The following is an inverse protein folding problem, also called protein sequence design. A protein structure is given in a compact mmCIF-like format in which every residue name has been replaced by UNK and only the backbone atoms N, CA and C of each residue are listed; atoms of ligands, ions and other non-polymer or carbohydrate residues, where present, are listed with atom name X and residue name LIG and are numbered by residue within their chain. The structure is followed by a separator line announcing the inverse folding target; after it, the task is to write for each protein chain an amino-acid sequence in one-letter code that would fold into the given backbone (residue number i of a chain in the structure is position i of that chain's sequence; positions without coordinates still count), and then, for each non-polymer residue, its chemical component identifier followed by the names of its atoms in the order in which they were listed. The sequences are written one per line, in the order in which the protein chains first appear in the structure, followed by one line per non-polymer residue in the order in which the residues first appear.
data_IF_295839816113
#
_entry.id   IF_295839816113
#
_cell.length_a   1.000
_cell.length_b   1.000
_cell.length_c   1.000
_cell.angle_alpha   90.00
_cell.angle_beta   90.00
_cell.angle_gamma   90.00
#
_symmetry.space_group_name_H-M   'P 1'
#
loop_
_entity.id
_entity.type
_entity.pdbx_description
1 polymer ?
#
# COMPACT_ATOMS: atom_id res chain seq x y z
N UNK A 1 0.94 -10.21 -14.37
CA UNK A 1 1.18 -10.24 -13.56
C UNK A 1 1.97 -9.31 -13.01
N UNK A 2 1.19 -8.77 -12.08
CA UNK A 2 2.23 -7.32 -11.50
C UNK A 2 2.80 -7.81 -10.29
N UNK A 3 3.77 -7.88 -9.80
CA UNK A 3 4.49 -8.26 -8.74
C UNK A 3 4.03 -7.16 -7.69
N UNK A 4 3.63 -7.40 -7.27
CA UNK A 4 3.43 -6.64 -5.63
C UNK A 4 3.89 -7.93 -4.59
N UNK A 5 4.71 -7.39 -3.75
CA UNK A 5 5.31 -8.28 -2.65
C UNK A 5 4.17 -8.23 -1.56
N UNK A 6 4.06 -9.29 -0.45
CA UNK A 6 3.21 -9.69 0.58
C UNK A 6 3.61 -9.44 1.72
N UNK A 7 3.33 -8.82 2.19
CA UNK A 7 3.67 -8.26 4.16
C UNK A 7 2.64 -9.30 4.46
N UNK A 8 2.82 -9.76 5.39
CA UNK A 8 2.34 -10.91 6.46
C UNK A 8 2.62 -10.85 7.77
N UNK A 9 4.02 -10.39 8.12
CA UNK A 9 4.47 -10.04 9.73
C UNK A 9 5.28 -9.10 9.46
N UNK A 10 5.10 -8.35 11.04
CA UNK A 10 5.72 -7.35 11.63
C UNK A 10 7.53 -7.38 11.20
N UNK A 11 7.92 -8.77 11.28
CA UNK A 11 9.54 -9.04 11.11
C UNK A 11 9.77 -8.23 9.05
N UNK A 12 8.99 -8.47 8.07
CA UNK A 12 9.00 -8.26 6.97
C UNK A 12 8.73 -6.88 6.91
N UNK A 13 7.90 -6.37 7.77
CA UNK A 13 7.53 -4.67 7.34
C UNK A 13 9.04 -4.15 7.57
N UNK A 14 9.43 -4.36 9.33
CA UNK A 14 10.56 -3.96 10.09
C UNK A 14 11.83 -4.28 9.08
N UNK A 15 11.42 -5.34 8.44
CA UNK A 15 12.74 -5.46 6.99
C UNK A 15 12.86 -4.44 6.24
N UNK A 16 12.03 -4.10 5.54
CA UNK A 16 11.58 -3.60 4.17
C UNK A 16 12.07 -2.20 4.93
N UNK A 17 11.22 -1.78 5.76
CA UNK A 17 12.01 -0.71 6.61
C UNK A 17 12.55 -0.21 6.92
N UNK A 18 13.38 -0.85 7.19
CA UNK A 18 15.37 -1.16 7.39
C UNK A 18 16.37 -0.84 6.69
N UNK A 19 15.94 -1.60 5.43
CA UNK A 19 16.58 -1.37 4.35
C UNK A 19 16.87 -0.07 4.29
N UNK A 20 18.29 0.83 3.76
CA UNK A 20 18.78 1.63 3.27
C UNK A 20 18.76 1.74 2.07
N UNK A 21 18.30 0.89 1.24
CA UNK A 21 18.02 1.29 -0.61
C UNK A 21 17.43 1.10 -0.72
N UNK A 22 16.19 1.03 0.38
CA UNK A 22 14.36 0.88 -0.09
C UNK A 22 13.94 2.16 -1.06
N UNK A 23 13.03 1.37 -1.73
CA UNK A 23 12.35 2.47 -3.15
C UNK A 23 11.42 3.13 -2.19
N UNK A 24 10.53 4.08 -2.70
CA UNK A 24 9.57 4.61 -2.24
C UNK A 24 8.41 3.58 -2.15
N UNK A 25 7.94 3.50 -1.67
CA UNK A 25 6.19 2.12 -1.70
C UNK A 25 4.92 2.98 -2.02
N UNK A 26 4.52 2.23 -2.59
CA UNK A 26 2.72 2.12 -2.21
C UNK A 26 2.25 0.65 -1.74
N UNK A 27 1.52 0.82 -0.45
CA UNK A 27 1.16 -0.13 0.64
C UNK A 27 -0.41 -0.15 -0.09
N UNK A 28 -0.90 -1.51 -0.24
CA UNK A 28 -1.70 -1.75 -0.16
C UNK A 28 -2.74 -2.33 0.86
N UNK A 29 -3.28 -2.27 1.31
CA UNK A 29 -4.35 -2.94 2.46
C UNK A 29 -5.82 -3.30 2.53
N UNK A 30 -5.98 -4.44 2.11
CA UNK A 30 -6.76 -4.73 1.60
C UNK A 30 -7.94 -6.03 2.68
N UNK A 31 -8.96 -5.80 2.73
CA UNK A 31 -9.97 -6.35 3.47
C UNK A 31 -10.43 -7.52 3.05
N UNK A 32 -10.44 -9.35 2.80
CA UNK A 32 -10.64 -9.78 1.73
C UNK A 32 -11.98 -10.64 1.73
N UNK A 33 -12.95 -9.85 3.17
CA UNK A 33 -14.16 -10.02 3.05
C UNK A 33 -15.11 -8.82 3.37
N UNK A 34 -14.47 -7.93 2.58
CA UNK A 34 -15.41 -6.69 2.28
C UNK A 34 -15.35 -5.98 0.93
N UNK A 35 -16.39 -6.07 0.22
CA UNK A 35 -16.87 -5.75 -1.00
C UNK A 35 -16.42 -4.24 -1.57
N UNK A 36 -16.25 -3.33 -0.81
CA UNK A 36 -15.38 -1.78 -1.08
C UNK A 36 -14.05 -2.37 -0.94
N UNK A 37 -13.56 -3.27 -0.44
CA UNK A 37 -12.01 -3.40 -0.45
C UNK A 37 -11.63 -4.37 -1.97
N UNK A 38 -12.72 -4.82 -2.08
CA UNK A 38 -12.37 -5.77 -3.05
C UNK A 38 -12.21 -4.77 -4.74
N UNK A 39 -13.25 -4.18 -4.47
CA UNK A 39 -13.53 -2.67 -5.54
C UNK A 39 -12.20 -2.24 -5.61
N UNK A 40 -11.66 -1.14 -4.19
CA UNK A 40 -10.52 -0.68 -4.59
C UNK A 40 -9.26 -1.69 -4.67
N UNK A 41 -9.25 -2.67 -4.38
CA UNK A 41 -8.06 -3.97 -4.65
C UNK A 41 -7.95 -3.52 -6.69
N UNK A 42 -9.56 -3.79 -7.43
CA UNK A 42 -9.30 -3.77 -8.97
C UNK A 42 -8.84 -2.91 -9.30
N UNK A 43 -8.99 -1.73 -8.91
CA UNK A 43 -8.33 -0.33 -9.14
C UNK A 43 -7.11 -0.19 -9.09
N UNK A 44 -6.51 -1.15 -8.11
CA UNK A 44 -5.23 -0.92 -7.51
C UNK A 44 -4.58 -1.96 -8.34
N UNK A 45 -5.20 -3.30 -9.37
CA UNK A 45 -4.36 -4.11 -9.56
C UNK A 45 -4.56 -3.46 -11.13
N UNK A 46 -5.30 -3.09 -11.85
CA UNK A 46 -5.33 -1.87 -12.69
C UNK A 46 -4.27 -1.04 -13.18
N UNK A 47 -4.20 -0.43 -11.77
CA UNK A 47 -2.75 0.63 -11.95
C UNK A 47 -1.31 0.17 -12.15
N UNK A 48 -1.53 -0.77 -11.46
CA UNK A 48 -0.38 -1.75 -11.24
C UNK A 48 0.17 -2.48 -13.04
N UNK A 49 -1.21 -2.75 -13.53
CA UNK A 49 -0.99 -3.29 -15.06
C UNK A 49 -0.79 -2.21 -16.21
N UNK A 50 -0.76 -1.02 -16.01
CA UNK A 50 -1.19 0.17 -16.87
C UNK A 50 -0.10 1.18 -16.69
N UNK A 51 0.07 1.60 -15.41
CA UNK A 51 0.66 2.49 -15.01
C UNK A 51 1.86 2.49 -13.72
N UNK A 52 1.86 1.96 -13.39
CA UNK A 52 3.31 1.34 -12.29
C UNK A 52 4.51 1.69 -12.48
N UNK A 53 5.14 2.73 -11.66
CA UNK A 53 6.62 3.29 -12.34
C UNK A 53 7.39 1.94 -11.61
N UNK A 54 8.60 1.53 -12.26
CA UNK A 54 9.23 0.78 -11.86
C UNK A 54 10.40 1.10 -10.82
N UNK A 55 10.48 2.39 -10.31
CA UNK A 55 10.97 2.62 -9.58
C UNK A 55 10.64 2.64 -7.96
N UNK A 56 9.07 2.44 -7.74
CA UNK A 56 8.61 2.23 -6.95
C UNK A 56 8.38 0.39 -6.49
N UNK A 57 8.19 0.51 -5.35
CA UNK A 57 7.77 -1.00 -4.39
C UNK A 57 6.44 -0.41 -4.34
N UNK A 58 5.85 -1.78 -4.66
CA UNK A 58 4.37 -2.35 -4.13
C UNK A 58 3.95 -3.35 -3.14
N UNK A 59 3.36 -2.62 -1.94
CA UNK A 59 3.49 -3.77 -0.82
C UNK A 59 1.62 -3.68 -0.70
N UNK A 60 1.23 -5.39 -0.39
CA UNK A 60 0.29 -5.86 -0.42
C UNK A 60 0.27 -6.23 1.25
N UNK A 61 -0.69 -6.16 1.95
CA UNK A 61 -1.17 -6.52 3.20
C UNK A 61 -3.14 -7.06 3.21
N UNK A 62 -3.24 -8.26 3.60
CA UNK A 62 -4.41 -8.94 4.03
C UNK A 62 -4.56 -8.69 5.03
N UNK A 63 -5.86 -7.68 5.40
CA UNK A 63 -5.50 -7.07 6.54
C UNK A 63 -6.08 -7.67 8.38
N UNK A 64 -7.17 -8.96 7.27
CA UNK A 64 -7.81 -9.76 8.34
C UNK A 64 -6.65 -10.81 8.27
N UNK A 65 -5.89 -11.62 7.96
CA UNK A 65 -5.00 -12.76 7.60
C UNK A 65 -3.73 -11.80 8.50
N UNK A 66 -3.52 -10.78 8.34
CA UNK A 66 -2.04 -9.95 8.60
C UNK A 66 -2.69 -8.60 9.56
N UNK A 67 -3.32 -8.95 11.29
CA UNK A 67 -4.04 -7.58 11.20
C UNK A 67 -2.26 -6.89 12.12
N UNK A 68 -1.67 -7.80 12.85
CA UNK A 68 -0.77 -7.14 13.65
C UNK A 68 0.05 -6.25 12.23
N UNK A 69 0.80 -6.88 11.66
CA UNK A 69 0.92 -5.72 10.46
C UNK A 69 0.53 -4.94 10.15
N UNK A 70 -0.68 -5.28 9.45
CA UNK A 70 -1.56 -4.03 8.97
C UNK A 70 -1.38 -2.35 10.08
N UNK A 71 -1.84 -3.47 11.51
CA UNK A 71 -1.70 -2.14 12.39
C UNK A 71 -0.01 -1.34 13.00
N UNK A 72 0.82 -2.45 12.79
CA UNK A 72 2.12 -2.15 12.85
C UNK A 72 2.17 -0.81 11.58
N UNK A 73 1.89 -0.70 10.25
CA UNK A 73 2.18 0.05 9.36
C UNK A 73 1.37 1.31 9.65
N UNK A 74 0.18 0.82 10.24
CA UNK A 74 -0.85 2.37 10.66
C UNK A 74 0.00 3.03 11.73
N UNK A 75 0.75 2.70 12.90
CA UNK A 75 1.06 3.33 13.69
C UNK A 75 2.60 4.18 13.09
N UNK A 76 3.36 2.89 12.73
CA UNK A 76 5.00 3.50 12.12
C UNK A 76 4.94 4.60 10.79
N UNK A 77 3.55 5.00 10.60
CA UNK A 77 3.59 5.80 9.41
C UNK A 77 2.60 6.93 10.21
N UNK A 78 2.33 7.13 11.34
CA UNK A 78 1.52 7.97 12.16
C UNK A 78 0.30 8.06 11.46
N UNK A 79 -0.14 7.06 10.81
CA UNK A 79 -1.65 7.26 10.22
C UNK A 79 -2.98 6.87 11.09
N UNK A 80 -4.25 6.84 10.46
CA UNK A 80 -5.22 6.18 11.09
C UNK A 80 -5.53 5.17 10.45
N UNK A 81 -5.42 3.99 10.68
CA UNK A 81 -5.84 2.83 10.43
C UNK A 81 -6.88 2.46 9.67
N UNK A 82 -6.80 2.28 8.34
CA UNK A 82 -8.18 2.18 7.72
C UNK A 82 -8.24 1.10 6.69
N UNK A 83 -9.32 0.28 6.25
CA UNK A 83 -9.23 -1.20 4.97
C UNK A 83 -10.62 -0.52 4.23
N UNK A 84 -10.88 -0.85 3.55
CA UNK A 84 -9.46 -0.48 2.77
C UNK A 84 -8.72 0.61 2.67
N UNK A 85 -6.95 0.34 2.26
CA UNK A 85 -6.01 1.81 2.44
C UNK A 85 -4.80 2.00 1.42
N UNK A 86 -4.84 2.47 0.90
CA UNK A 86 -3.46 2.91 -0.10
C UNK A 86 -2.74 4.05 0.55
N UNK A 87 -1.34 3.76 0.71
CA UNK A 87 -0.46 4.80 1.49
C UNK A 87 0.66 4.59 0.49
N UNK A 88 0.97 5.78 0.54
CA UNK A 88 2.46 6.03 -0.77
C UNK A 88 3.24 6.50 0.73
N UNK A 89 4.61 6.07 0.91
CA UNK A 89 5.47 6.06 1.53
C UNK A 89 7.22 6.42 1.13
N UNK A 90 7.51 7.27 1.31
CA UNK A 90 8.93 7.49 0.89
C UNK A 90 10.16 8.31 2.17
N UNK A 91 11.15 7.36 2.27
CA UNK A 91 11.93 7.71 3.49
C UNK A 91 11.31 7.59 4.93
N UNK A 92 10.66 6.49 4.77
CA UNK A 92 9.73 6.30 5.90
C UNK A 92 8.56 7.15 6.84
N UNK A 93 8.34 8.18 5.80
CA UNK A 93 7.58 9.08 5.85
C UNK A 93 6.40 8.98 4.72
N UNK A 94 4.45 8.93 5.24
CA UNK A 94 3.64 8.96 4.58
C UNK A 94 3.72 10.22 3.85
N UNK A 95 3.47 9.91 2.41
CA UNK A 95 3.59 11.34 1.57
C UNK A 95 2.02 11.65 1.27
N UNK A 96 1.24 10.96 0.81
CA UNK A 96 -0.34 10.27 0.80
C UNK A 96 -0.65 9.04 1.02
N UNK A 97 -1.90 9.44 1.60
CA UNK A 97 -2.99 8.05 1.94
C UNK A 97 -4.44 8.41 1.64
N UNK A 98 -5.05 6.85 1.11
CA UNK A 98 -6.63 7.04 0.84
C UNK A 98 -7.08 6.34 1.33
N UNK A 99 -8.60 5.87 1.09
CA UNK A 99 -9.15 4.77 1.95
C UNK A 99 -10.68 4.51 0.69
N UNK A 100 -11.36 3.51 1.44
CA UNK A 100 -12.14 3.26 0.18
C UNK A 100 -12.85 3.58 -1.09
N UNK A 101 -13.51 4.39 -1.38
CA UNK A 101 -14.16 4.47 -2.83
C UNK A 101 -13.06 5.82 -3.64
N UNK A 102 -11.95 6.24 -2.33
CA UNK A 102 -11.20 7.22 -3.11
C UNK A 102 -9.92 6.41 -3.44
N UNK A 103 -9.72 5.49 -3.54
CA UNK A 103 -8.88 4.24 -3.81
C UNK A 103 -9.46 4.21 -5.46
N UNK A 104 -8.33 5.00 -6.66
CA UNK A 104 -8.71 4.75 -7.64
C UNK A 104 -7.60 4.64 -8.45
N UNK A 105 -7.45 3.98 -9.77
CA UNK A 105 -6.91 4.26 -11.12
C UNK A 105 -5.65 5.68 -10.76
N UNK A 106 -6.67 6.13 -11.11
CA UNK A 106 -6.44 7.84 -11.36
C UNK A 106 -5.94 8.04 -9.81
N UNK A 107 -6.24 8.07 -8.83
CA UNK A 107 -5.48 8.64 -7.39
C UNK A 107 -4.31 7.78 -7.50
N UNK A 108 -4.19 6.63 -7.38
CA UNK A 108 -2.79 6.31 -7.11
C UNK A 108 -1.72 6.69 -8.20
N UNK A 109 -2.07 7.01 -9.74
CA UNK A 109 -1.48 7.69 -11.03
C UNK A 109 -1.05 8.80 -10.01
N UNK A 110 -2.37 9.42 -9.52
CA UNK A 110 -1.28 11.01 -9.52
C UNK A 110 -0.70 11.35 -8.25
N UNK A 111 -0.99 10.33 -7.13
CA UNK A 111 0.17 10.62 -6.09
C UNK A 111 1.45 9.58 -6.40
N UNK A 112 1.82 8.76 -7.09
CA UNK A 112 2.83 8.87 -7.61
C UNK A 112 3.21 9.94 -8.37
N UNK A 113 2.68 10.19 -9.48
CA UNK A 113 3.21 11.44 -10.31
C UNK A 113 3.98 12.64 -9.65
N UNK A 114 2.66 13.18 -8.11
CA UNK A 114 3.35 14.02 -7.69
C UNK A 114 4.11 13.96 -6.78
N UNK A 115 4.04 13.05 -6.57
CA UNK A 115 5.22 12.87 -4.63
C UNK A 115 6.59 12.19 -5.07
N UNK A 116 6.82 11.41 -6.10
CA UNK A 116 7.94 10.94 -6.62
C UNK A 116 8.92 11.60 -7.93
#
# INVERSE_FOLDING_TARGET
MSKWIEITTTEEWSRWRSDPNKRPALIMKHSTQCSVSADAYREFETFLAESAPTDVDYLFVKVIESRAVSNQIAADLDVKHQSPQAILVRNGLPLWDQSHWHITQQSLKEAVDQHL
#
